data_IF_072858025586
#
_entry.id   IF_072858025586
#
_cell.length_a   1.000
_cell.length_b   1.000
_cell.length_c   1.000
_cell.angle_alpha   90.00
_cell.angle_beta   90.00
_cell.angle_gamma   90.00
#
_symmetry.space_group_name_H-M   'P 1'
#
loop_
_entity.id
_entity.type
_entity.pdbx_description
1 polymer ?
#
# COMPACT_ATOMS: atom_id res chain seq x y z
N UNK A 1 17.45 15.82 -23.25
CA UNK A 1 16.93 16.51 -22.24
C UNK A 1 18.01 15.59 -20.82
N UNK A 2 18.21 16.09 -19.98
CA UNK A 2 18.82 15.72 -18.52
C UNK A 2 17.75 15.04 -17.82
N UNK A 3 17.96 14.08 -17.29
CA UNK A 3 16.90 13.37 -17.19
C UNK A 3 16.51 14.11 -14.94
N UNK A 4 15.59 14.46 -15.38
CA UNK A 4 14.87 15.10 -14.06
C UNK A 4 14.96 14.17 -12.79
N UNK A 5 15.35 14.48 -12.17
CA UNK A 5 15.99 14.36 -10.59
C UNK A 5 14.64 13.39 -10.15
N UNK A 6 14.64 11.96 -9.62
CA UNK A 6 13.33 11.86 -9.33
C UNK A 6 13.34 11.74 -7.82
N UNK A 7 12.19 12.56 -7.41
CA UNK A 7 11.75 12.91 -6.23
C UNK A 7 11.71 11.44 -5.33
N UNK A 8 12.48 11.18 -4.85
CA UNK A 8 12.30 9.55 -3.59
C UNK A 8 11.88 10.26 -2.09
N UNK A 9 10.52 9.48 -2.44
CA UNK A 9 10.34 9.47 -0.48
C UNK A 9 9.90 7.72 -0.35
N UNK A 10 9.99 7.38 1.13
CA UNK A 10 10.06 6.30 1.74
C UNK A 10 8.48 5.97 2.18
N UNK A 11 7.73 6.76 1.84
CA UNK A 11 6.07 6.89 2.41
C UNK A 11 5.58 7.09 1.40
N UNK A 12 4.03 6.23 0.72
CA UNK A 12 3.02 6.18 -0.09
C UNK A 12 2.74 7.27 -0.09
N UNK A 13 1.73 7.69 1.09
CA UNK A 13 1.34 9.07 1.75
C UNK A 13 2.03 10.20 1.42
N UNK A 14 3.38 10.66 1.02
CA UNK A 14 4.80 11.45 0.91
C UNK A 14 4.43 11.50 -0.19
N UNK A 15 4.33 10.56 -1.38
CA UNK A 15 4.81 10.24 -3.20
C UNK A 15 3.32 10.80 -3.49
N UNK A 16 2.12 10.45 -2.32
CA UNK A 16 0.98 10.80 -3.05
C UNK A 16 0.09 12.31 -2.91
N UNK A 17 1.08 13.12 -1.44
CA UNK A 17 1.22 14.50 -1.05
C UNK A 17 1.70 15.09 -2.44
N UNK A 18 3.22 14.43 -3.01
CA UNK A 18 3.95 15.12 -4.27
C UNK A 18 3.39 15.72 -5.65
N UNK A 19 2.29 14.35 -5.57
CA UNK A 19 1.19 14.19 -6.45
C UNK A 19 0.43 15.51 -6.48
N UNK A 20 -0.63 15.32 -5.56
CA UNK A 20 -1.39 16.08 -5.22
C UNK A 20 -0.69 17.79 -5.32
N UNK A 21 0.06 17.72 -5.20
CA UNK A 21 1.33 19.45 -5.20
C UNK A 21 1.66 19.68 -6.29
N UNK A 22 1.78 18.84 -7.88
CA UNK A 22 1.50 19.06 -9.02
C UNK A 22 3.24 18.90 -9.53
N UNK A 23 3.74 18.08 -8.14
CA UNK A 23 5.19 17.64 -8.57
C UNK A 23 5.33 16.71 -9.49
N UNK A 24 4.50 15.77 -9.91
CA UNK A 24 4.36 15.00 -11.10
C UNK A 24 3.52 14.14 -11.05
N UNK A 25 4.00 12.60 -11.32
CA UNK A 25 3.35 11.38 -11.37
C UNK A 25 4.00 10.40 -10.72
N UNK A 26 3.24 8.81 -9.68
CA UNK A 26 3.91 8.52 -9.16
C UNK A 26 3.12 6.94 -9.59
N UNK A 27 3.92 6.04 -9.81
CA UNK A 27 3.77 4.71 -9.54
C UNK A 27 3.20 3.72 -8.22
N UNK A 28 1.83 3.83 -7.58
CA UNK A 28 1.98 3.48 -6.43
C UNK A 28 0.84 1.62 -6.62
N UNK A 29 1.19 1.13 -5.31
CA UNK A 29 0.06 -0.28 -4.96
C UNK A 29 -0.98 0.59 -5.36
N UNK A 30 -2.15 -0.87 -6.28
CA UNK A 30 -3.26 -0.09 -6.09
C UNK A 30 -4.70 -0.04 -4.49
N UNK A 31 -4.16 -0.28 -4.02
CA UNK A 31 -4.49 0.06 -2.29
C UNK A 31 -4.52 1.26 -1.86
N UNK A 32 -3.52 1.94 -2.44
CA UNK A 32 -3.10 3.46 -2.08
C UNK A 32 -4.04 4.36 -3.07
N UNK A 33 -5.09 3.99 -3.93
CA UNK A 33 -6.45 4.96 -4.62
C UNK A 33 -7.34 4.81 -3.32
N UNK A 34 -7.62 4.20 -2.10
CA UNK A 34 -8.35 4.83 -1.01
C UNK A 34 -7.81 5.59 -0.45
N UNK A 35 -6.89 6.17 -0.88
CA UNK A 35 -6.08 7.47 0.14
C UNK A 35 -5.89 8.73 -0.75
N UNK A 36 -6.46 8.46 -1.32
CA UNK A 36 -6.20 9.19 -3.15
C UNK A 36 -7.34 10.47 -2.64
N UNK A 37 -6.74 12.23 -2.60
CA UNK A 37 -7.04 12.70 -2.57
C UNK A 37 -7.88 13.81 -3.92
N UNK A 38 -8.90 14.25 -3.64
CA UNK A 38 -10.29 14.42 -4.50
C UNK A 38 -9.26 14.99 -5.90
N UNK A 39 -8.39 15.98 -5.52
CA UNK A 39 -7.32 16.86 -7.07
C UNK A 39 -6.53 15.18 -7.22
N UNK A 40 -6.12 14.21 -7.10
CA UNK A 40 -5.89 12.94 -7.54
C UNK A 40 -6.44 12.21 -8.08
N UNK A 41 -5.82 11.93 -9.90
CA UNK A 41 -6.96 10.82 -10.58
C UNK A 41 -5.72 9.32 -10.61
N UNK A 42 -5.67 8.29 -10.07
CA UNK A 42 -5.48 7.49 -10.24
C UNK A 42 -5.55 6.34 -11.67
N UNK A 43 -5.05 5.98 -12.33
CA UNK A 43 -5.52 4.56 -13.23
C UNK A 43 -4.57 3.50 -13.42
N UNK A 44 -4.92 2.25 -13.93
CA UNK A 44 -4.03 1.21 -13.66
C UNK A 44 -2.79 1.62 -14.47
N UNK A 45 -1.80 0.90 -14.46
CA UNK A 45 -0.54 0.79 -15.48
C UNK A 45 -0.61 -0.33 -16.61
N UNK A 46 -0.33 -0.16 -17.98
CA UNK A 46 -0.74 -0.24 -19.21
C UNK A 46 0.20 -1.47 -19.53
N UNK A 47 -0.53 -2.84 -19.20
CA UNK A 47 0.24 -4.03 -19.46
C UNK A 47 -0.64 -5.08 -18.69
N UNK A 48 0.74 -5.68 -18.04
CA UNK A 48 1.06 -6.53 -16.63
C UNK A 48 1.21 -5.58 -15.47
N UNK A 49 0.63 -5.53 -14.66
CA UNK A 49 1.27 -4.61 -13.72
C UNK A 49 1.96 -5.11 -13.04
N UNK A 50 2.72 -4.84 -12.38
CA UNK A 50 3.60 -5.23 -10.88
C UNK A 50 2.80 -5.60 -9.98
N UNK A 51 3.05 -6.83 -9.03
CA UNK A 51 2.25 -7.27 -8.07
C UNK A 51 3.06 -7.24 -6.97
N UNK A 52 2.72 -7.14 -5.58
CA UNK A 52 3.24 -7.39 -4.43
C UNK A 52 2.79 -7.58 -3.26
N UNK A 53 2.94 -8.71 -2.84
CA UNK A 53 2.63 -9.55 -1.51
C UNK A 53 2.59 -8.68 0.01
N UNK A 54 1.13 -8.61 0.41
CA UNK A 54 0.95 -8.17 1.45
C UNK A 54 1.26 -9.29 2.91
N UNK A 55 1.66 -9.50 3.46
CA UNK A 55 1.88 -10.36 4.58
C UNK A 55 1.68 -9.86 5.62
N UNK A 56 1.10 -10.63 6.56
CA UNK A 56 0.57 -10.31 8.27
C UNK A 56 1.60 -11.53 9.19
N UNK A 57 3.11 -10.97 9.73
CA UNK A 57 3.82 -11.59 9.99
C UNK A 57 3.56 -11.26 11.96
N UNK A 58 3.97 -12.40 12.46
CA UNK A 58 4.02 -12.45 13.92
C UNK A 58 5.34 -13.12 14.23
N UNK A 59 5.82 -12.65 15.64
CA UNK A 59 6.54 -13.76 16.47
C UNK A 59 6.02 -15.03 16.68
N UNK A 60 6.49 -16.39 16.37
CA UNK A 60 6.63 -17.68 17.01
C UNK A 60 7.04 -17.95 18.28
N UNK A 61 7.59 -17.18 18.82
CA UNK A 61 8.35 -17.28 19.95
C UNK A 61 7.69 -16.49 21.73
N UNK A 62 6.77 -15.47 20.80
CA UNK A 62 5.85 -14.78 22.00
C UNK A 62 5.38 -16.14 23.30
N UNK A 63 6.17 -15.97 24.32
CA UNK A 63 5.78 -16.85 25.30
C UNK A 63 3.92 -16.67 25.71
N UNK A 64 3.82 -16.29 25.11
CA UNK A 64 2.21 -16.12 25.45
C UNK A 64 1.30 -15.79 24.15
N UNK A 65 0.60 -17.14 23.68
CA UNK A 65 -0.30 -16.60 22.24
C UNK A 65 -1.39 -15.97 22.46
N UNK A 66 -1.16 -14.17 23.18
CA UNK A 66 -2.48 -13.68 23.34
C UNK A 66 -3.34 -13.80 22.68
N UNK A 67 -4.33 -14.22 23.30
CA UNK A 67 -5.69 -14.91 22.65
C UNK A 67 -6.19 -13.04 21.92
N UNK A 68 -5.55 -11.94 21.97
CA UNK A 68 -5.94 -10.68 21.30
C UNK A 68 -5.18 -10.87 19.87
N UNK A 69 -3.97 -11.37 19.52
CA UNK A 69 -3.28 -11.59 18.26
C UNK A 69 -3.89 -13.18 17.79
N UNK A 70 -4.45 -13.74 17.79
CA UNK A 70 -5.20 -15.02 17.24
C UNK A 70 -6.17 -14.27 16.99
N UNK A 71 -7.38 -13.84 17.65
CA UNK A 71 -8.41 -12.82 17.21
C UNK A 71 -8.65 -12.16 16.29
N UNK A 72 -6.89 -11.07 16.00
CA UNK A 72 -7.08 -10.42 15.10
C UNK A 72 -6.33 -11.15 13.72
N UNK A 73 -5.86 -12.03 14.18
CA UNK A 73 -5.43 -12.82 12.74
C UNK A 73 -6.64 -13.87 12.08
N UNK A 74 -7.55 -13.95 12.91
CA UNK A 74 -8.58 -14.68 12.45
C UNK A 74 -9.79 -13.51 11.90
N UNK A 75 -9.92 -12.21 12.39
CA UNK A 75 -10.33 -11.44 12.01
C UNK A 75 -9.99 -11.14 10.05
N UNK A 76 -8.41 -11.09 10.38
CA UNK A 76 -7.78 -10.65 9.18
C UNK A 76 -8.18 -11.99 7.94
N UNK A 77 -8.03 -12.93 8.44
CA UNK A 77 -8.38 -14.32 7.62
C UNK A 77 -9.75 -14.42 6.56
N UNK A 78 -10.60 -13.47 7.95
CA UNK A 78 -11.84 -14.04 7.24
C UNK A 78 -11.92 -12.82 6.25
N UNK A 79 -11.37 -11.60 6.74
CA UNK A 79 -11.28 -10.05 5.69
C UNK A 79 -10.86 -10.50 4.46
N UNK A 80 -9.88 -11.25 4.82
CA UNK A 80 -8.95 -10.90 3.11
C UNK A 80 -9.89 -12.43 2.66
N UNK A 81 -10.58 -13.57 3.01
CA UNK A 81 -11.53 -14.53 2.04
C UNK A 81 -12.67 -13.61 1.57
N UNK A 82 -13.36 -12.64 1.91
CA UNK A 82 -14.12 -11.76 1.93
C UNK A 82 -14.05 -11.26 0.73
N UNK A 83 -12.39 -10.89 0.68
CA UNK A 83 -11.97 -9.86 -0.79
C UNK A 83 -11.79 -10.55 -2.39
N UNK A 84 -11.80 -11.84 -1.60
CA UNK A 84 -11.04 -13.12 -2.93
C UNK A 84 -12.38 -13.55 -3.49
#
# INVERSE_FOLDING_TARGET
MPAQEALVSSNILTSMNLVAGGFGFALLPAYAEAFSPRNVVSRPVTGEPPTLDLIMAHNLHADDRLASLMTLMDLVRDSVQALA
#
